data_IF_277050463244
#
_entry.id   IF_277050463244
#
_cell.length_a   1.000
_cell.length_b   1.000
_cell.length_c   1.000
_cell.angle_alpha   90.00
_cell.angle_beta   90.00
_cell.angle_gamma   90.00
#
_symmetry.space_group_name_H-M   'P 1'
#
loop_
_entity.id
_entity.type
_entity.pdbx_description
1 polymer ?
#
# COMPACT_ATOMS: atom_id res chain seq x y z
N UNK A 1 4.59 -9.09 32.86
CA UNK A 1 4.16 -8.63 31.19
C UNK A 1 4.87 -8.60 30.54
N UNK A 2 5.47 -8.95 29.20
CA UNK A 2 6.47 -9.20 28.50
C UNK A 2 6.22 -7.35 27.85
N UNK A 3 7.46 -7.09 28.03
CA UNK A 3 7.60 -5.76 27.38
C UNK A 3 8.23 -6.10 26.01
N UNK A 4 7.57 -5.37 24.71
CA UNK A 4 8.26 -5.38 23.47
C UNK A 4 8.28 -4.18 22.76
N UNK A 5 9.46 -3.80 21.96
CA UNK A 5 9.59 -2.17 21.43
C UNK A 5 9.46 -2.70 20.02
N UNK A 6 8.35 -1.77 19.17
CA UNK A 6 8.24 -1.96 18.21
C UNK A 6 8.51 -0.69 17.23
N UNK A 7 9.36 -0.41 16.25
CA UNK A 7 10.09 0.39 15.60
C UNK A 7 9.27 0.81 14.05
N UNK A 8 9.04 2.21 14.34
CA UNK A 8 8.30 2.65 12.82
C UNK A 8 6.85 2.47 13.05
N UNK A 9 6.20 3.63 13.14
CA UNK A 9 4.43 3.98 12.96
C UNK A 9 3.74 4.02 11.87
N UNK A 10 4.25 3.37 10.41
CA UNK A 10 3.73 3.29 9.45
C UNK A 10 2.80 1.87 9.15
N UNK A 11 2.03 1.95 8.27
CA UNK A 11 0.53 0.73 8.87
C UNK A 11 1.48 -0.58 9.33
N UNK A 12 1.85 -1.22 8.84
CA UNK A 12 2.77 -2.35 9.12
C UNK A 12 3.35 -2.28 11.28
N UNK A 13 3.75 -1.52 11.03
CA UNK A 13 4.46 -0.67 13.21
C UNK A 13 3.18 -0.55 13.59
N UNK A 14 1.99 0.11 13.24
CA UNK A 14 0.83 0.18 13.67
C UNK A 14 -0.32 -0.90 13.87
N UNK A 15 -0.53 -2.12 13.11
CA UNK A 15 -0.68 -3.36 13.15
C UNK A 15 -0.22 -3.90 14.14
N UNK A 16 1.00 -4.47 13.64
CA UNK A 16 1.90 -5.31 14.99
C UNK A 16 1.99 -4.65 16.23
N UNK A 17 1.92 -3.36 16.42
CA UNK A 17 1.70 -2.69 18.13
C UNK A 17 0.22 -3.43 18.45
N UNK A 18 -0.91 -3.23 17.81
CA UNK A 18 -2.07 -3.42 17.91
C UNK A 18 -2.45 -4.80 18.38
N UNK A 19 -2.28 -6.04 17.24
CA UNK A 19 -2.32 -7.13 17.74
C UNK A 19 -1.75 -8.09 19.09
N UNK A 20 -0.38 -6.90 19.55
CA UNK A 20 0.48 -7.47 20.25
C UNK A 20 -0.37 -7.19 21.67
N UNK A 21 -0.72 -5.84 21.56
CA UNK A 21 -1.59 -5.03 22.69
C UNK A 21 -2.51 -6.31 23.36
N UNK A 22 -3.19 -6.56 21.98
CA UNK A 22 -4.64 -7.79 22.40
C UNK A 22 -4.13 -8.65 22.87
N UNK A 23 -3.20 -9.22 22.70
CA UNK A 23 -2.73 -10.52 23.54
C UNK A 23 -2.29 -10.24 24.98
N UNK A 24 -2.06 -9.15 25.28
CA UNK A 24 -1.50 -8.44 26.74
C UNK A 24 0.27 -8.21 26.38
N UNK A 25 0.64 -8.23 25.79
CA UNK A 25 2.01 -7.37 25.96
C UNK A 25 1.62 -6.22 26.30
N UNK A 26 3.21 -5.88 26.98
CA UNK A 26 3.15 -4.24 26.88
C UNK A 26 3.93 -3.51 26.16
N UNK A 27 3.27 -2.42 24.98
CA UNK A 27 4.10 -2.49 23.82
C UNK A 27 4.55 -1.44 23.96
N UNK A 28 5.69 -0.82 23.02
CA UNK A 28 5.77 0.43 23.03
C UNK A 28 6.25 0.72 21.62
N UNK A 29 5.70 1.65 21.05
CA UNK A 29 5.87 1.78 19.47
C UNK A 29 6.99 3.59 19.41
N UNK A 30 7.60 3.15 18.72
CA UNK A 30 8.93 4.45 18.44
C UNK A 30 8.88 4.78 17.15
N UNK A 31 8.49 6.21 16.95
CA UNK A 31 8.03 6.54 15.36
C UNK A 31 9.03 8.14 15.85
N UNK A 32 9.54 8.57 14.02
CA UNK A 32 10.20 9.39 13.85
C UNK A 32 9.49 10.61 13.93
N UNK A 33 8.40 10.33 13.57
CA UNK A 33 7.72 11.46 13.16
C UNK A 33 6.85 11.69 14.26
N UNK A 34 5.69 12.79 13.95
CA UNK A 34 5.04 13.81 15.47
C UNK A 34 4.19 12.78 15.60
N UNK A 35 3.30 12.18 14.53
CA UNK A 35 2.91 10.87 14.16
C UNK A 35 2.73 9.67 13.61
N UNK A 36 1.78 8.63 13.53
CA UNK A 36 1.89 7.73 12.94
C UNK A 36 1.51 7.85 11.29
N UNK A 37 1.57 6.95 10.65
CA UNK A 37 1.62 7.22 9.38
C UNK A 37 1.58 8.12 8.34
N UNK A 38 2.55 9.27 8.60
CA UNK A 38 3.70 10.43 8.15
C UNK A 38 4.40 10.29 6.84
N UNK A 39 4.50 8.89 6.34
CA UNK A 39 4.93 8.69 5.30
C UNK A 39 4.20 7.88 3.85
N UNK A 40 4.69 6.72 3.52
CA UNK A 40 3.34 6.00 2.42
C UNK A 40 2.51 5.55 3.06
N UNK A 41 2.07 4.96 4.29
CA UNK A 41 0.83 5.15 5.10
C UNK A 41 0.01 5.94 4.87
N UNK A 42 0.50 7.16 4.85
CA UNK A 42 -0.51 7.93 4.55
C UNK A 42 -1.00 9.05 3.29
N UNK A 43 -0.08 8.44 2.48
CA UNK A 43 -0.18 9.10 0.75
C UNK A 43 0.16 7.62 0.13
N UNK A 44 -1.14 7.01 -0.07
CA UNK A 44 -1.17 5.74 -0.99
C UNK A 44 -2.44 5.56 -1.91
N UNK A 45 -2.35 4.42 -2.85
CA UNK A 45 -3.36 4.16 -3.70
C UNK A 45 -4.83 3.74 -3.04
N UNK A 46 -4.83 3.96 -1.41
CA UNK A 46 -6.29 3.64 -0.53
C UNK A 46 -6.96 2.07 -0.66
N UNK A 47 -5.99 1.35 -1.71
CA UNK A 47 -6.67 -0.10 -2.10
C UNK A 47 -6.33 -1.47 -1.12
N UNK A 48 -7.07 -1.89 -0.01
CA UNK A 48 -6.83 -3.17 -0.15
C UNK A 48 -7.36 -4.55 -0.97
N UNK A 49 -6.03 -4.29 -2.04
CA UNK A 49 -6.05 -5.35 -2.95
C UNK A 49 -5.09 -6.71 -3.08
N UNK A 50 -6.07 -7.42 -2.49
CA UNK A 50 -5.58 -9.07 -2.55
C UNK A 50 -5.13 -9.67 -4.18
N UNK A 51 -5.89 -9.18 -4.76
CA UNK A 51 -5.77 -9.32 -6.34
C UNK A 51 -4.79 -8.61 -7.28
N UNK A 52 -3.62 -7.66 -6.13
CA UNK A 52 -2.56 -6.94 -6.63
C UNK A 52 -0.78 -8.51 -6.18
N UNK A 53 -1.79 -9.42 -5.76
CA UNK A 53 -0.51 -10.50 -5.04
C UNK A 53 0.27 -10.71 -5.87
N UNK A 54 0.88 -10.85 -7.44
CA UNK A 54 1.48 -11.48 -8.10
C UNK A 54 2.93 -11.30 -7.51
N UNK A 55 4.15 -11.82 -7.63
CA UNK A 55 5.20 -11.53 -6.92
C UNK A 55 6.01 -11.18 -8.42
N UNK A 56 6.64 -10.71 -8.17
CA UNK A 56 8.09 -9.63 -9.12
C UNK A 56 8.79 -10.20 -9.32
N UNK A 57 8.90 -11.80 -9.05
CA UNK A 57 10.65 -12.67 -9.22
C UNK A 57 10.13 -13.77 -10.57
N UNK A 58 9.68 -12.47 -11.23
CA UNK A 58 9.62 -13.38 -12.90
C UNK A 58 11.12 -12.71 -14.56
N UNK A 59 10.86 -13.62 -15.05
CA UNK A 59 11.77 -13.08 -16.23
C UNK A 59 11.84 -11.93 -16.72
N UNK A 60 10.31 -11.87 -17.00
CA UNK A 60 10.05 -10.49 -17.70
C UNK A 60 9.94 -8.80 -16.90
N UNK A 61 10.39 -9.29 -15.47
CA UNK A 61 10.62 -8.73 -14.63
C UNK A 61 12.31 -7.59 -14.83
N UNK A 62 13.21 -8.75 -15.28
CA UNK A 62 14.52 -8.72 -15.23
C UNK A 62 14.67 -8.10 -16.63
N UNK A 63 13.85 -8.67 -17.33
CA UNK A 63 13.73 -7.85 -19.37
C UNK A 63 13.72 -6.50 -18.68
N UNK A 64 12.32 -5.91 -18.28
CA UNK A 64 11.81 -4.67 -18.00
C UNK A 64 12.95 -3.96 -17.30
N UNK A 65 12.97 -4.46 -16.11
CA UNK A 65 14.28 -3.80 -14.95
C UNK A 65 15.86 -2.87 -16.18
N UNK A 66 15.85 -4.14 -17.25
CA UNK A 66 17.26 -4.01 -18.21
C UNK A 66 16.91 -2.41 -18.63
N UNK A 67 15.59 -3.02 -19.26
CA UNK A 67 15.02 -1.76 -20.54
C UNK A 67 14.87 -0.20 -19.59
N UNK A 68 14.39 -0.32 -18.17
CA UNK A 68 14.33 0.79 -17.62
C UNK A 68 15.65 1.04 -17.46
N UNK A 69 16.78 0.94 -16.87
CA UNK A 69 18.00 0.95 -16.59
C UNK A 69 18.81 2.34 -17.95
N UNK A 70 18.12 2.01 -19.18
CA UNK A 70 18.49 2.57 -20.28
C UNK A 70 17.54 4.24 -20.52
N UNK A 71 16.44 4.16 -19.63
CA UNK A 71 15.79 5.32 -19.60
C UNK A 71 16.34 6.38 -18.61
N UNK A 72 16.02 7.56 -19.05
CA UNK A 72 16.19 8.90 -17.40
C UNK A 72 15.11 9.05 -16.81
N UNK A 73 13.72 8.68 -17.50
CA UNK A 73 12.71 8.93 -16.71
C UNK A 73 11.83 7.32 -15.99
N UNK A 74 12.80 6.47 -16.40
CA UNK A 74 12.09 5.03 -15.77
C UNK A 74 11.96 5.07 -14.43
N UNK A 75 10.83 3.98 -13.67
CA UNK A 75 10.76 3.98 -12.04
C UNK A 75 11.33 3.34 -11.57
N UNK A 76 12.81 2.64 -12.27
CA UNK A 76 13.96 2.21 -11.27
C UNK A 76 15.07 2.72 -11.99
N UNK A 77 15.81 2.88 -11.06
CA UNK A 77 17.22 3.30 -10.80
C UNK A 77 17.96 2.46 -9.91
N UNK A 78 19.19 2.03 -10.95
CA UNK A 78 20.27 1.18 -10.11
C UNK A 78 21.43 1.93 -10.14
N UNK A 79 21.83 2.06 -8.90
CA UNK A 79 23.27 2.55 -9.03
C UNK A 79 24.40 1.50 -9.31
N UNK A 80 25.00 1.64 -10.43
CA UNK A 80 25.60 0.66 -11.11
C UNK A 80 27.40 0.48 -10.28
N UNK A 81 27.45 0.99 -9.02
CA UNK A 81 28.29 0.82 -8.21
C UNK A 81 28.32 -0.55 -8.30
N UNK A 82 28.82 -1.96 -8.16
CA UNK A 82 29.30 -3.19 -7.28
C UNK A 82 29.37 -3.25 -6.17
N UNK A 83 28.42 -4.23 -5.53
CA UNK A 83 28.57 -4.40 -3.99
C UNK A 83 27.81 -5.38 -3.75
N UNK A 84 28.97 -6.19 -2.82
CA UNK A 84 28.44 -7.73 -2.76
C UNK A 84 26.72 -7.49 -1.85
N UNK A 85 26.10 -6.84 -1.52
CA UNK A 85 24.95 -6.81 -0.86
C UNK A 85 24.24 -6.94 -2.30
N UNK A 86 24.39 -5.87 -3.02
CA UNK A 86 23.88 -5.94 -4.34
C UNK A 86 24.12 -7.37 -5.48
N UNK A 87 24.90 -7.74 -5.36
CA UNK A 87 25.37 -9.59 -5.68
C UNK A 87 24.14 -10.07 -5.44
N UNK A 88 24.50 -10.60 -3.85
CA UNK A 88 23.34 -11.49 -3.56
C UNK A 88 22.45 -11.11 -3.47
N UNK A 89 21.61 -10.04 -3.20
CA UNK A 89 19.99 -9.97 -4.03
C UNK A 89 19.53 -10.23 -5.11
N UNK A 90 21.05 -9.67 -6.06
CA UNK A 90 20.18 -10.14 -7.27
C UNK A 90 19.79 -11.48 -7.62
N UNK A 91 21.04 -12.83 -7.17
CA UNK A 91 21.18 -13.61 -7.10
C UNK A 91 20.32 -14.30 -6.73
N UNK A 92 19.64 -13.73 -5.08
CA UNK A 92 18.55 -14.57 -4.72
C UNK A 92 16.75 -14.10 -5.19
N UNK A 93 17.31 -12.85 -5.94
CA UNK A 93 15.73 -12.53 -6.80
C UNK A 93 15.56 -13.45 -7.76
N UNK A 94 16.87 -13.98 -8.62
CA UNK A 94 16.65 -14.92 -9.91
C UNK A 94 16.45 -16.34 -9.21
N UNK A 95 17.28 -16.68 -8.00
CA UNK A 95 16.70 -18.06 -7.55
C UNK A 95 15.40 -18.15 -7.14
N UNK A 96 14.71 -17.10 -7.23
CA UNK A 96 13.29 -16.88 -6.54
C UNK A 96 12.42 -16.31 -7.51
N UNK A 97 12.17 -17.18 -8.60
CA UNK A 97 12.28 -17.46 -10.17
C UNK A 97 11.31 -18.72 -10.02
N UNK A 98 12.12 -19.41 -10.02
CA UNK A 98 11.81 -20.96 -9.84
C UNK A 98 10.38 -21.26 -8.54
N UNK A 99 10.33 -20.53 -7.97
CA UNK A 99 9.15 -20.35 -6.89
C UNK A 99 8.06 -19.15 -7.36
N UNK A 100 8.07 -19.05 -7.91
CA UNK A 100 7.24 -17.51 -8.77
C UNK A 100 5.70 -17.90 -8.76
N UNK A 101 5.17 -18.99 -8.78
CA UNK A 101 4.38 -19.65 -8.78
C UNK A 101 3.39 -19.92 -7.11
N UNK A 102 4.22 -20.48 -6.88
CA UNK A 102 4.24 -21.44 -4.94
C UNK A 102 3.98 -19.44 -4.50
N UNK A 103 4.76 -19.08 -4.54
CA UNK A 103 5.02 -17.14 -3.72
C UNK A 103 3.90 -16.68 -4.20
N UNK A 104 3.16 -16.48 -5.51
CA UNK A 104 1.68 -15.39 -6.01
C UNK A 104 0.65 -16.17 -5.00
N UNK A 105 0.67 -17.31 -4.52
CA UNK A 105 -0.48 -17.91 -4.14
C UNK A 105 -0.48 -17.94 -2.66
N UNK A 106 0.65 -18.20 -2.31
CA UNK A 106 0.62 -18.09 -0.55
C UNK A 106 0.47 -16.39 -0.29
N UNK A 107 1.30 -15.39 -1.37
CA UNK A 107 0.89 -14.16 -1.03
C UNK A 107 -0.45 -13.97 -1.17
N UNK A 108 -1.40 -14.13 -1.98
CA UNK A 108 -2.57 -13.66 -2.09
C UNK A 108 -3.14 -14.56 -1.13
N UNK A 109 -2.74 -15.66 -0.52
CA UNK A 109 -3.91 -16.08 0.85
C UNK A 109 -3.60 -15.01 2.06
N UNK A 110 -1.90 -14.87 2.21
CA UNK A 110 -1.40 -13.75 3.05
C UNK A 110 -2.60 -12.29 3.10
N UNK A 111 -2.76 -11.64 1.91
CA UNK A 111 -3.01 -10.71 1.39
C UNK A 111 -4.75 -10.80 2.06
N UNK A 112 -5.28 -11.96 1.74
CA UNK A 112 -6.70 -11.96 2.03
C UNK A 112 -6.82 -12.50 3.56
N UNK A 113 -6.09 -12.98 4.23
CA UNK A 113 -6.13 -12.64 5.65
C UNK A 113 -5.79 -11.59 6.38
N UNK A 114 -5.12 -10.76 5.90
CA UNK A 114 -4.62 -9.45 6.07
C UNK A 114 -5.76 -8.63 5.88
N UNK A 115 -6.41 -8.65 5.18
CA UNK A 115 -7.41 -7.56 4.60
C UNK A 115 -8.74 -8.16 5.59
N UNK A 116 -9.32 -9.08 5.39
CA UNK A 116 -9.86 -9.85 7.00
C UNK A 116 -9.98 -8.78 8.05
N UNK A 117 -8.43 -9.14 8.09
CA UNK A 117 -8.29 -8.90 10.06
C UNK A 117 -8.25 -7.13 10.24
N UNK A 118 -7.78 -6.41 9.28
CA UNK A 118 -8.00 -4.86 9.24
C UNK A 118 -9.79 -4.65 9.14
N UNK A 119 -10.27 -5.38 8.39
CA UNK A 119 -12.18 -5.37 8.05
C UNK A 119 -12.47 -5.44 9.88
N UNK A 120 -12.18 -6.69 10.43
CA UNK A 120 -12.22 -7.00 11.57
C UNK A 120 -11.98 -5.98 12.64
N UNK A 121 -10.62 -5.35 12.65
CA UNK A 121 -9.94 -4.37 13.55
C UNK A 121 -11.12 -3.04 13.46
N UNK A 122 -11.19 -2.74 12.09
CA UNK A 122 -11.73 -1.12 11.66
C UNK A 122 -13.52 -1.18 12.69
N UNK A 123 -13.79 -2.34 12.20
CA UNK A 123 -15.30 -2.58 13.26
C UNK A 123 -15.19 -2.93 14.28
N UNK A 124 -14.31 -3.21 14.91
CA UNK A 124 -13.93 -3.21 16.03
C UNK A 124 -13.94 -2.77 16.86
N UNK A 125 -12.80 -1.37 16.70
CA UNK A 125 -12.35 0.09 17.07
C UNK A 125 -13.51 1.21 16.24
N UNK A 126 -14.80 1.00 16.23
CA UNK A 126 -15.49 2.17 15.13
C UNK A 126 -14.91 2.81 14.56
N UNK A 127 -13.92 2.50 13.52
CA UNK A 127 -13.13 3.18 12.63
C UNK A 127 -13.73 3.59 11.35
N UNK A 128 -14.24 4.91 11.46
CA UNK A 128 -14.67 4.98 9.71
C UNK A 128 -14.12 5.82 8.84
N UNK A 129 -13.67 5.07 7.65
CA UNK A 129 -13.02 5.75 7.30
C UNK A 129 -13.02 5.29 5.30
N UNK A 130 -14.58 6.27 4.71
CA UNK A 130 -14.55 5.48 3.38
C UNK A 130 -14.84 4.45 3.08
N UNK A 131 -14.64 3.22 3.52
CA UNK A 131 -14.85 2.04 3.58
C UNK A 131 -15.30 1.48 2.29
N UNK A 132 -15.18 1.11 1.12
CA UNK A 132 -15.77 0.61 0.03
C UNK A 132 -15.91 -0.66 -0.45
N UNK A 133 -16.31 -1.76 0.23
CA UNK A 133 -16.24 -3.49 -0.26
C UNK A 133 -17.23 -3.73 -1.40
N UNK A 134 -16.82 -2.88 -2.71
CA UNK A 134 -16.80 -2.68 -3.80
C UNK A 134 -16.43 -4.08 -4.74
N UNK A 135 -15.04 -3.87 -4.48
CA UNK A 135 -14.50 -5.08 -5.46
C UNK A 135 -13.57 -4.29 -6.23
N UNK A 136 -12.62 -4.73 -6.93
CA UNK A 136 -11.15 -4.08 -7.55
C UNK A 136 -11.80 -4.58 -9.47
N UNK A 137 -12.00 -3.37 -10.38
CA UNK A 137 -11.84 -3.55 -11.67
C UNK A 137 -10.45 -3.38 -12.08
N UNK A 138 -9.56 -4.29 -12.57
CA UNK A 138 -8.34 -4.27 -13.54
C UNK A 138 -8.26 -3.82 -14.64
N UNK A 139 -8.08 -3.10 -15.61
CA UNK A 139 -8.52 -2.95 -17.19
C UNK A 139 -6.53 -2.78 -18.16
N UNK A 140 -7.21 -3.65 -19.23
CA UNK A 140 -5.98 -3.66 -19.83
C UNK A 140 -6.39 -2.80 -21.44
N UNK A 141 -5.36 -2.56 -21.72
CA UNK A 141 -5.28 -1.60 -23.18
C UNK A 141 -4.53 -2.49 -24.33
N UNK A 142 -3.75 -3.36 -23.80
CA UNK A 142 -3.13 -4.07 -24.65
C UNK A 142 -4.10 -5.87 -24.58
N UNK A 143 -3.85 -6.71 -25.82
CA UNK A 143 -4.16 -8.03 -25.34
C UNK A 143 -3.29 -8.93 -24.59
N UNK A 144 -1.52 -8.97 -24.60
CA UNK A 144 -0.97 -9.38 -24.24
C UNK A 144 -1.02 -9.62 -22.46
N UNK A 145 -1.37 -7.98 -22.03
CA UNK A 145 -1.32 -7.84 -20.81
C UNK A 145 -2.66 -8.69 -20.22
N UNK A 146 -3.89 -8.40 -21.09
CA UNK A 146 -5.07 -9.37 -20.69
C UNK A 146 -4.75 -10.69 -20.52
N UNK A 147 -4.17 -11.53 -21.51
CA UNK A 147 -3.77 -12.64 -21.50
C UNK A 147 -3.09 -13.13 -20.28
N UNK A 148 -2.01 -12.13 -20.31
CA UNK A 148 -1.00 -12.52 -18.77
C UNK A 148 -2.24 -12.72 -17.67
N UNK A 149 -3.11 -11.56 -17.59
CA UNK A 149 -3.85 -11.56 -16.20
C UNK A 149 -4.80 -12.75 -15.92
N UNK A 150 -5.28 -13.36 -17.23
CA UNK A 150 -6.01 -14.59 -17.46
C UNK A 150 -4.90 -16.00 -16.10
N UNK A 151 -3.82 -16.09 -17.23
CA UNK A 151 -2.71 -16.79 -16.22
C UNK A 151 -2.80 -16.16 -14.86
N UNK A 152 -2.67 -15.32 -14.63
CA UNK A 152 -2.27 -14.85 -13.10
C UNK A 152 -3.52 -14.97 -12.48
N UNK A 153 -4.69 -14.98 -13.00
CA UNK A 153 -5.88 -14.82 -11.96
C UNK A 153 -6.14 -16.59 -11.99
N UNK A 154 -5.73 -17.64 -12.84
CA UNK A 154 -5.87 -18.62 -12.48
C UNK A 154 -4.63 -19.46 -10.79
N UNK A 155 -3.70 -18.48 -10.60
CA UNK A 155 -2.68 -18.40 -9.59
C UNK A 155 -3.52 -18.12 -8.65
N UNK A 156 -4.04 -16.95 -8.88
CA UNK A 156 -5.24 -15.87 -7.57
C UNK A 156 -6.18 -17.24 -6.77
N UNK A 157 -6.69 -17.97 -7.98
CA UNK A 157 -7.94 -18.64 -7.66
C UNK A 157 -7.55 -19.64 -6.75
N UNK A 158 -6.20 -19.80 -7.00
CA UNK A 158 -5.76 -21.25 -5.67
C UNK A 158 -5.36 -21.09 -4.89
N UNK A 159 -4.93 -19.58 -4.48
CA UNK A 159 -4.86 -19.07 -3.68
C UNK A 159 -6.24 -18.70 -2.74
N UNK A 160 -7.10 -18.98 -2.85
CA UNK A 160 -8.31 -18.50 -2.41
C UNK A 160 -9.18 -17.17 -3.15
N UNK A 161 -8.79 -16.16 -4.12
CA UNK A 161 -8.92 -15.62 -4.94
C UNK A 161 -9.76 -15.54 -6.26
N UNK A 162 -11.12 -15.33 -6.55
CA UNK A 162 -11.05 -15.99 -8.13
C UNK A 162 -12.00 -14.35 -8.68
N UNK A 163 -11.28 -14.04 -9.86
CA UNK A 163 -11.29 -12.77 -10.40
C UNK A 163 -11.74 -13.36 -11.62
N UNK A 164 -13.27 -12.64 -12.10
CA UNK A 164 -13.78 -12.80 -13.05
C UNK A 164 -13.23 -12.01 -14.60
N UNK A 165 -13.01 -12.96 -16.05
CA UNK A 165 -12.87 -11.64 -16.44
C UNK A 165 -14.38 -11.09 -17.16
N UNK A 166 -14.31 -9.80 -17.79
CA UNK A 166 -15.42 -8.68 -17.90
C UNK A 166 -14.98 -8.55 -19.74
N UNK A 167 -16.33 -8.29 -20.18
CA UNK A 167 -16.33 -8.06 -21.76
C UNK A 167 -15.96 -5.91 -21.34
N UNK A 168 -15.71 -5.30 -22.56
CA UNK A 168 -15.56 -4.19 -22.57
C UNK A 168 -16.53 -3.51 -22.05
N UNK A 169 -18.18 -3.88 -22.44
CA UNK A 169 -19.50 -3.20 -21.87
C UNK A 169 -19.74 -3.32 -20.60
N UNK A 170 -19.76 -4.78 -20.31
CA UNK A 170 -19.56 -5.08 -18.97
C UNK A 170 -18.80 -4.16 -18.17
N UNK A 171 -17.89 -3.91 -18.27
CA UNK A 171 -16.52 -3.17 -17.37
C UNK A 171 -16.98 -1.61 -17.81
N UNK A 172 -17.91 -0.53 -18.83
CA UNK A 172 -18.39 0.20 -18.98
C UNK A 172 -19.52 0.47 -18.14
N UNK A 173 -19.90 -0.64 -18.04
CA UNK A 173 -21.66 -0.96 -17.34
C UNK A 173 -20.94 -0.65 -15.43
N UNK A 174 -19.55 -1.10 -15.12
CA UNK A 174 -19.15 -1.06 -13.44
C UNK A 174 -18.99 -0.19 -13.53
N UNK A 175 -17.91 1.15 -14.43
CA UNK A 175 -17.11 2.08 -14.03
C UNK A 175 -17.79 2.88 -15.64
N UNK A 176 -18.67 3.56 -15.47
CA UNK A 176 -18.78 4.72 -16.53
C UNK A 176 -18.30 5.84 -17.19
N UNK A 177 -17.33 5.82 -16.39
CA UNK A 177 -16.68 7.04 -16.46
C UNK A 177 -15.39 6.53 -17.71
N UNK A 178 -14.99 5.33 -17.70
CA UNK A 178 -14.51 4.50 -18.68
C UNK A 178 -14.17 5.03 -20.06
N UNK A 179 -13.55 5.55 -20.98
CA UNK A 179 -13.59 6.28 -22.17
C UNK A 179 -12.42 5.69 -22.60
N UNK A 180 -11.90 4.71 -24.33
CA UNK A 180 -11.16 4.53 -24.78
C UNK A 180 -12.01 2.93 -25.47
N UNK A 181 -10.85 2.27 -25.73
CA UNK A 181 -10.17 1.13 -26.39
C UNK A 181 -9.76 0.15 -25.23
N UNK A 182 -10.08 -0.79 -24.97
CA UNK A 182 -10.00 -1.91 -23.81
C UNK A 182 -10.29 -3.38 -24.39
N UNK A 183 -9.49 -4.27 -23.89
CA UNK A 183 -9.44 -5.92 -24.41
C UNK A 183 -10.23 -6.01 -23.42
N UNK A 184 -10.69 -5.80 -21.92
CA UNK A 184 -11.56 -6.30 -21.01
C UNK A 184 -11.21 -5.71 -19.69
N UNK A 185 -11.80 -6.33 -18.89
CA UNK A 185 -11.63 -6.43 -17.64
C UNK A 185 -11.17 -7.56 -16.48
N UNK A 186 -11.14 -7.63 -15.44
CA UNK A 186 -10.63 -8.29 -14.59
C UNK A 186 -11.43 -7.97 -12.97
N UNK A 187 -12.03 -8.20 -12.67
CA UNK A 187 -13.19 -7.86 -11.83
C UNK A 187 -12.65 -8.46 -10.61
N UNK A 188 -11.93 -7.44 -9.34
CA UNK A 188 -11.81 -8.09 -8.06
C UNK A 188 -11.75 -7.25 -6.70
N UNK A 189 -12.26 -5.91 -7.00
CA UNK A 189 -12.69 -5.02 -5.79
C UNK A 189 -12.26 -3.23 -7.02
N UNK A 190 -13.28 -2.44 -6.88
CA UNK A 190 -13.79 -1.18 -7.46
C UNK A 190 -12.40 -0.25 -7.53
N UNK A 191 -12.70 -0.07 -8.86
CA UNK A 191 -11.52 1.32 -9.65
C UNK A 191 -11.60 2.69 -8.40
N UNK A 192 -10.10 2.90 -8.06
CA UNK A 192 -9.61 4.14 -7.61
C UNK A 192 -9.06 5.02 -8.59
N UNK A 193 -8.22 4.38 -9.11
CA UNK A 193 -6.99 4.73 -9.64
C UNK A 193 -7.27 6.47 -10.73
N UNK A 194 -8.57 6.75 -11.69
CA UNK A 194 -9.01 7.87 -12.00
C UNK A 194 -10.06 8.56 -10.90
N UNK A 195 -10.22 8.11 -10.45
CA UNK A 195 -11.76 8.77 -9.81
C UNK A 195 -10.74 9.79 -8.64
N UNK A 196 -9.36 9.71 -8.04
CA UNK A 196 -8.63 9.84 -6.98
C UNK A 196 -8.26 11.22 -7.70
N UNK A 197 -7.63 11.34 -8.90
CA UNK A 197 -7.00 12.30 -9.68
C UNK A 197 -8.49 13.37 -9.79
N UNK A 198 -9.66 13.14 -10.40
CA UNK A 198 -10.81 13.80 -10.25
C UNK A 198 -11.48 14.10 -9.18
N UNK A 199 -11.36 13.79 -7.84
CA UNK A 199 -11.71 14.00 -6.63
C UNK A 199 -10.80 15.11 -5.95
N UNK A 200 -9.24 14.88 -6.06
CA UNK A 200 -8.46 15.94 -5.84
C UNK A 200 -8.69 16.97 -6.41
N UNK A 201 -9.08 17.11 -7.53
CA UNK A 201 -9.11 18.35 -8.48
C UNK A 201 -10.64 18.76 -7.89
N UNK A 202 -11.84 18.28 -7.44
CA UNK A 202 -12.95 18.84 -6.63
C UNK A 202 -12.87 19.10 -5.55
N UNK A 203 -11.42 18.24 -4.55
CA UNK A 203 -11.89 18.72 -3.12
C UNK A 203 -10.07 19.11 -2.78
N UNK A 204 -10.16 20.55 -3.64
CA UNK A 204 -9.50 21.81 -3.16
C UNK A 204 -9.72 22.05 -2.12
N UNK A 205 -8.82 21.48 -1.04
CA UNK A 205 -9.30 22.63 0.19
C UNK A 205 -9.54 23.92 -0.02
N UNK A 206 -10.42 24.28 0.04
CA UNK A 206 -10.69 25.88 0.15
C UNK A 206 -9.87 26.04 1.67
N UNK A 207 -8.63 27.20 1.19
CA UNK A 207 -7.87 28.11 1.89
C UNK A 207 -8.68 28.44 2.86
N UNK A 208 -8.21 27.40 4.30
CA UNK A 208 -8.50 27.53 5.38
C UNK A 208 -8.22 29.44 5.78
N UNK A 209 -9.45 30.32 6.20
CA UNK A 209 -8.92 31.53 6.52
C UNK A 209 -7.97 31.68 7.08
N UNK A 210 -7.07 31.93 7.12
CA UNK A 210 -5.45 32.39 7.75
C UNK A 210 -5.88 33.20 9.21
N UNK A 211 -5.27 32.57 9.94
CA UNK A 211 -5.42 32.80 11.30
C UNK A 211 -5.51 34.46 11.05
N UNK A 212 -6.24 35.14 11.49
CA UNK A 212 -5.98 36.72 11.94
C UNK A 212 -4.80 36.83 13.15
N UNK A 213 -3.86 36.81 12.26
CA UNK A 213 -1.92 37.74 12.64
C UNK A 213 -2.70 38.34 14.43
N UNK A 214 -3.17 37.84 15.32
CA UNK A 214 -2.94 38.05 16.55
C UNK A 214 -1.34 38.61 17.02
N UNK A 215 -1.20 39.74 16.88
CA UNK A 215 0.06 40.61 17.44
C UNK A 215 0.54 39.90 18.81
N UNK A 216 1.31 39.28 19.28
CA UNK A 216 2.02 38.90 19.78
C UNK A 216 3.49 39.19 19.85
N UNK A 217 3.80 40.39 20.43
CA UNK A 217 5.43 40.96 20.15
C UNK A 217 5.26 40.62 22.04
N UNK A 218 6.09 39.39 22.09
CA UNK A 218 7.07 39.17 22.93
C UNK A 218 6.84 37.51 22.59
N UNK A 219 8.37 37.33 22.38
CA UNK A 219 9.80 36.02 23.27
C UNK A 219 9.94 36.14 22.35
N UNK A 220 11.17 37.05 21.85
CA UNK A 220 12.20 36.79 21.14
C UNK A 220 13.49 36.44 22.26
N UNK A 221 13.13 35.76 23.20
CA UNK A 221 14.91 34.88 23.48
C UNK A 221 14.66 33.46 23.97
N UNK A 222 14.87 32.72 23.11
CA UNK A 222 15.64 31.08 24.06
C UNK A 222 16.27 30.41 22.61
N UNK A 223 17.26 30.47 22.88
CA UNK A 223 18.45 29.63 21.70
C UNK A 223 18.31 28.29 21.56
N UNK A 224 19.16 27.77 20.39
CA UNK A 224 18.88 26.57 19.86
C UNK A 224 19.25 25.38 20.30
N UNK A 225 18.42 24.93 21.08
CA UNK A 225 18.59 23.72 22.47
C UNK A 225 17.47 22.98 23.10
N UNK A 226 16.23 22.74 22.16
CA UNK A 226 15.10 22.18 22.16
C UNK A 226 14.67 21.16 20.87
N UNK A 227 15.39 21.00 20.11
CA UNK A 227 14.98 20.23 18.75
C UNK A 227 15.24 18.81 19.05
N UNK A 228 15.21 18.25 20.17
CA UNK A 228 15.12 16.78 20.22
C UNK A 228 14.21 16.25 21.35
N UNK A 229 13.20 16.30 21.13
CA UNK A 229 12.43 15.94 22.13
C UNK A 229 11.24 15.01 21.15
N UNK A 230 12.14 13.86 21.67
CA UNK A 230 11.50 12.58 20.83
C UNK A 230 10.04 12.75 21.42
N UNK A 231 8.86 12.11 20.64
CA UNK A 231 7.81 12.36 21.24
C UNK A 231 7.73 10.51 21.45
N UNK A 232 7.23 10.17 22.72
CA UNK A 232 6.64 9.04 23.28
C UNK A 232 5.43 8.35 23.48
N UNK A 233 4.99 7.40 22.59
CA UNK A 233 3.51 7.06 22.77
C UNK A 233 4.06 6.04 23.95
N UNK A 234 3.28 5.84 24.85
CA UNK A 234 3.21 4.22 25.51
C UNK A 234 1.68 3.83 25.55
N UNK A 235 1.21 2.69 24.69
CA UNK A 235 0.17 2.21 24.72
C UNK A 235 -0.29 1.43 25.68
N UNK A 236 -0.09 2.25 27.20
CA UNK A 236 -0.53 0.97 28.07
C UNK A 236 -2.27 0.32 28.08
N UNK A 237 -2.43 -0.71 27.98
CA UNK A 237 -3.06 -1.49 27.82
C UNK A 237 -4.46 -1.80 29.13
N UNK A 238 -5.31 -0.19 29.10
CA UNK A 238 -6.56 0.22 29.74
C UNK A 238 -7.11 0.32 29.01
N UNK A 239 -8.78 -0.42 29.18
CA UNK A 239 -9.77 -0.16 28.25
C UNK A 239 -10.09 0.52 28.20
N UNK A 240 -10.41 1.04 27.20
CA UNK A 240 -11.06 2.38 26.80
C UNK A 240 -12.62 2.13 27.17
#
# INVERSE_FOLDING_TARGET
MKKIAVVGGGITGITTAYALAKRGFAVTLFEKHRYAAMETSFANGGQLSASNAEVWTHWSTILKGIKWMLKSDAPLLVNPKPSWHKLSWFAEFIGSIAQYRQNTIETARMAIAAREHLFAWAEAEGIDFDLKKAGILHIYRDKAGFDHAGKVSSLLAQGGLPRRSVTPDEMRAIEPTLAGQYYGGAVAAPVFANVMAGALRLLRPRPSPRPRERHHRAERRRGPADAARRSWWRLTGRPW
#
